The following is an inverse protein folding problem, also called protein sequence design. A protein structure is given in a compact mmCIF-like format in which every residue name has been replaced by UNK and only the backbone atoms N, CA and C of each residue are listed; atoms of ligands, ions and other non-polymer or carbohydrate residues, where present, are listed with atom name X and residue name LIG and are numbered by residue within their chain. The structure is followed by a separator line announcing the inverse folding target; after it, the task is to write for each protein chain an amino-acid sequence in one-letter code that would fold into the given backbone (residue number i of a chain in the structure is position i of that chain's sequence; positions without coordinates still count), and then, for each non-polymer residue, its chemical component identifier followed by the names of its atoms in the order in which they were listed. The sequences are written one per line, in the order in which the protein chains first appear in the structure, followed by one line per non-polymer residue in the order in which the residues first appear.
data_IF_510903317270
#
_entry.id   IF_510903317270
#
_cell.length_a   1.000
_cell.length_b   1.000
_cell.length_c   1.000
_cell.angle_alpha   90.00
_cell.angle_beta   90.00
_cell.angle_gamma   90.00
#
_symmetry.space_group_name_H-M   'P 1'
#
loop_
_entity.id
_entity.type
_entity.pdbx_description
1 polymer ?
#
# COMPACT_ATOMS: atom_id res chain seq x y z
N UNK A 1 0.37 -19.91 -10.51
CA UNK A 1 -0.73 -19.05 -10.62
C UNK A 1 -0.29 -17.49 -10.87
N UNK A 2 -0.43 -16.55 -11.80
CA UNK A 2 -0.10 -15.38 -11.97
C UNK A 2 -0.21 -14.84 -10.76
N UNK A 3 0.14 -14.05 -9.89
CA UNK A 3 -0.51 -12.93 -8.48
C UNK A 3 -1.48 -12.25 -8.94
N UNK A 4 -1.71 -11.39 -10.14
CA UNK A 4 -2.10 -10.70 -10.54
C UNK A 4 -4.03 -11.44 -11.29
N UNK A 5 -3.75 -12.66 -11.96
CA UNK A 5 -4.87 -12.94 -11.74
C UNK A 5 -5.96 -13.74 -10.58
N UNK A 6 -5.06 -13.30 -9.61
CA UNK A 6 -5.67 -13.76 -8.12
C UNK A 6 -5.98 -12.59 -7.80
N UNK A 7 -5.55 -11.57 -8.13
CA UNK A 7 -6.16 -9.92 -7.59
C UNK A 7 -7.17 -9.77 -8.26
N UNK A 8 -7.26 -10.12 -9.59
CA UNK A 8 -8.29 -9.88 -10.46
C UNK A 8 -9.98 -10.67 -10.44
N UNK A 9 -9.33 -11.78 -9.95
CA UNK A 9 -10.21 -12.98 -9.19
C UNK A 9 -10.93 -12.35 -8.55
N UNK A 10 -10.07 -11.79 -7.26
CA UNK A 10 -11.10 -11.08 -5.87
C UNK A 10 -11.24 -10.12 -5.91
N UNK A 11 -11.65 -9.11 -7.05
CA UNK A 11 -11.69 -7.90 -7.16
C UNK A 11 -11.15 -6.47 -6.53
N UNK A 12 -9.22 -7.29 -6.16
CA UNK A 12 -8.87 -6.52 -5.63
C UNK A 12 -8.11 -5.39 -6.07
N UNK A 13 -8.15 -5.21 -7.64
CA UNK A 13 -7.89 -4.04 -8.15
C UNK A 13 -8.74 -3.00 -8.44
N UNK A 14 -8.65 -2.03 -7.83
CA UNK A 14 -8.78 -1.12 -8.51
C UNK A 14 -8.54 -0.60 -9.62
N UNK A 15 -7.21 0.28 -10.09
CA UNK A 15 -6.95 1.08 -11.04
C UNK A 15 -5.53 0.44 -11.23
N UNK A 16 -4.88 0.01 -12.40
CA UNK A 16 -3.49 0.14 -13.10
C UNK A 16 -2.99 0.60 -14.06
N UNK A 17 -1.42 1.24 -14.47
CA UNK A 17 -1.25 1.76 -14.96
C UNK A 17 -0.58 1.43 -16.34
N UNK A 18 -0.33 0.00 -16.31
CA UNK A 18 -0.68 -1.17 -17.46
C UNK A 18 -0.41 -2.39 -17.27
N UNK A 19 -1.86 -2.86 -17.16
CA UNK A 19 -2.12 -4.48 -16.80
C UNK A 19 -1.52 -5.58 -17.33
N UNK A 20 -1.57 -5.50 -18.61
CA UNK A 20 -0.47 -6.67 -19.45
C UNK A 20 0.59 -6.18 -19.04
N UNK A 21 1.92 -4.98 -19.00
CA UNK A 21 2.86 -4.94 -18.40
C UNK A 21 3.31 -5.45 -17.33
N UNK A 22 2.12 -5.21 -16.55
CA UNK A 22 2.62 -5.62 -14.92
C UNK A 22 2.54 -7.20 -14.81
N UNK A 23 1.26 -7.53 -15.28
CA UNK A 23 1.18 -8.85 -15.39
C UNK A 23 2.56 -10.04 -16.09
N UNK A 24 2.54 -9.73 -17.30
CA UNK A 24 4.27 -10.06 -17.58
C UNK A 24 5.35 -9.69 -17.01
N UNK A 25 5.81 -8.95 -15.95
CA UNK A 25 6.45 -8.12 -15.65
C UNK A 25 6.87 -9.74 -14.38
N UNK A 26 5.76 -9.57 -13.42
CA UNK A 26 5.80 -10.49 -12.27
C UNK A 26 5.93 -12.06 -12.66
N UNK A 27 5.71 -12.66 -13.87
CA UNK A 27 5.89 -14.19 -14.35
C UNK A 27 7.62 -13.77 -14.91
N UNK A 28 7.50 -12.98 -15.25
CA UNK A 28 9.73 -13.10 -15.95
C UNK A 28 10.05 -13.05 -14.37
N UNK A 29 10.05 -11.98 -13.81
CA UNK A 29 10.76 -12.00 -12.41
C UNK A 29 10.04 -11.76 -10.74
N UNK A 30 11.01 -11.82 -9.85
CA UNK A 30 11.04 -11.14 -8.79
C UNK A 30 10.71 -9.76 -8.86
N UNK A 31 9.93 -8.86 -8.28
CA UNK A 31 9.35 -7.53 -8.30
C UNK A 31 9.81 -6.99 -6.88
N UNK A 32 10.34 -5.63 -6.26
CA UNK A 32 10.15 -5.20 -5.45
C UNK A 32 8.57 -4.23 -5.81
N UNK A 33 8.23 -4.42 -4.45
CA UNK A 33 6.67 -3.02 -4.45
C UNK A 33 6.63 -2.47 -3.12
N UNK A 34 6.03 -1.43 -2.78
CA UNK A 34 6.09 -0.73 -1.65
C UNK A 34 4.53 -0.09 -1.16
N UNK A 35 4.03 0.09 -0.16
CA UNK A 35 2.38 0.50 0.61
C UNK A 35 3.68 1.65 1.28
N UNK A 36 2.62 2.83 1.59
CA UNK A 36 3.00 3.93 2.23
C UNK A 36 1.88 3.85 3.64
N UNK A 37 2.35 3.50 4.52
CA UNK A 37 1.23 4.09 5.30
C UNK A 37 1.58 5.27 6.61
N UNK A 38 0.67 5.82 6.75
CA UNK A 38 1.40 7.30 7.89
C UNK A 38 0.57 7.11 9.13
N UNK A 39 1.51 7.42 9.78
CA UNK A 39 0.52 7.11 11.51
C UNK A 39 -0.27 8.33 12.03
N UNK A 40 -1.57 8.20 11.97
CA UNK A 40 -2.77 9.18 12.03
C UNK A 40 -3.55 8.78 12.97
N UNK A 41 -3.32 7.45 14.18
CA UNK A 41 -3.65 7.48 15.08
C UNK A 41 -2.19 6.79 15.90
N UNK A 42 -3.27 6.20 17.46
CA UNK A 42 -2.10 5.43 18.12
C UNK A 42 -2.18 3.58 17.96
N UNK A 43 -3.12 3.54 16.94
CA UNK A 43 -2.85 2.15 16.40
C UNK A 43 -3.87 1.76 14.63
N UNK A 44 -3.05 1.02 14.06
CA UNK A 44 -3.82 0.60 12.83
C UNK A 44 -5.16 -0.15 13.26
N UNK A 45 -6.55 0.34 12.76
CA UNK A 45 -7.52 -0.25 12.10
C UNK A 45 -8.07 -1.22 10.98
N UNK A 46 -8.98 -2.24 10.77
CA UNK A 46 -9.17 -3.00 9.81
C UNK A 46 -9.33 -1.97 8.81
N UNK A 47 -9.33 -1.10 8.42
CA UNK A 47 -9.23 0.16 6.93
C UNK A 47 -7.78 -0.25 6.36
N UNK A 48 -6.51 -0.07 7.02
CA UNK A 48 -5.69 -0.47 6.80
C UNK A 48 -5.12 -2.53 6.23
N UNK A 49 -5.99 -2.76 6.50
CA UNK A 49 -5.81 -4.43 6.35
C UNK A 49 -5.42 -4.47 4.67
N UNK A 50 -6.15 -4.21 3.83
CA UNK A 50 -6.33 -4.55 2.37
C UNK A 50 -5.03 -4.39 1.85
N UNK A 51 -4.13 -3.18 2.14
CA UNK A 51 -3.59 -3.11 1.72
C UNK A 51 -1.79 -4.04 2.15
N UNK A 52 -2.27 -4.47 3.76
CA UNK A 52 -1.25 -4.98 4.16
C UNK A 52 -1.04 -6.51 3.19
N UNK A 53 -2.77 -7.01 3.26
CA UNK A 53 -3.04 -8.49 2.55
C UNK A 53 -2.50 -8.22 1.32
N UNK A 54 -2.53 -7.32 0.39
CA UNK A 54 -1.98 -7.43 -0.47
C UNK A 54 -0.14 -7.18 -0.92
N UNK A 55 0.13 -6.82 0.43
CA UNK A 55 1.35 -6.76 0.58
C UNK A 55 1.82 -8.51 0.84
N UNK A 56 1.24 -9.13 1.72
CA UNK A 56 1.42 -10.41 1.91
C UNK A 56 1.13 -11.29 0.95
N UNK A 57 0.36 -11.05 -0.04
CA UNK A 57 -0.18 -11.70 -1.11
C UNK A 57 1.51 -12.17 -2.19
N UNK A 58 1.58 -10.67 -2.00
CA UNK A 58 2.92 -10.61 -3.02
C UNK A 58 3.92 -11.29 -2.50
N UNK A 59 4.20 -11.48 -1.33
CA UNK A 59 5.44 -11.91 -0.72
C UNK A 59 5.63 -13.26 -0.88
N UNK A 60 3.75 -13.98 -0.75
CA UNK A 60 3.67 -15.55 -0.56
C UNK A 60 4.09 -16.25 -2.02
N UNK A 61 3.68 -15.22 -2.72
CA UNK A 61 4.19 -15.35 -4.43
C UNK A 61 5.67 -15.16 -4.88
N UNK A 62 6.42 -14.56 -3.67
CA UNK A 62 7.88 -14.47 -3.86
C UNK A 62 8.46 -13.05 -4.13
N UNK A 63 7.66 -12.54 -4.28
CA UNK A 63 7.73 -10.57 -4.32
C UNK A 63 8.39 -10.07 -3.11
N UNK A 64 9.10 -9.04 -3.36
CA UNK A 64 10.00 -8.32 -2.35
C UNK A 64 8.85 -7.08 -2.04
N UNK A 65 8.23 -7.18 -1.07
CA UNK A 65 7.48 -6.04 0.06
C UNK A 65 7.90 -5.35 0.68
N UNK A 66 7.92 -3.73 0.58
CA UNK A 66 8.28 -3.13 1.70
C UNK A 66 7.21 -2.23 2.20
N UNK A 67 7.16 -2.23 3.29
CA UNK A 67 6.38 -1.13 4.26
C UNK A 67 6.78 -0.24 4.63
N UNK A 68 6.60 1.26 3.89
CA UNK A 68 7.09 2.39 3.91
C UNK A 68 6.24 3.05 5.48
N UNK A 69 6.64 3.28 6.32
CA UNK A 69 6.53 4.17 7.38
C UNK A 69 6.46 5.56 7.77
N UNK A 70 5.60 6.57 6.36
CA UNK A 70 5.51 7.73 6.73
C UNK A 70 5.74 8.48 8.02
N UNK A 71 6.95 8.58 8.43
CA UNK A 71 7.23 9.67 9.72
C UNK A 71 7.21 10.54 8.94
N UNK A 72 7.91 11.52 7.70
CA UNK A 72 7.94 12.58 7.60
C UNK A 72 6.22 13.13 6.87
N UNK A 73 5.84 11.75 6.13
CA UNK A 73 4.25 12.62 5.34
C UNK A 73 3.11 12.37 6.46
N UNK A 74 3.15 11.96 7.26
CA UNK A 74 2.57 11.96 8.23
C UNK A 74 2.40 13.48 9.29
N UNK A 75 3.59 14.15 9.52
CA UNK A 75 3.73 15.44 9.80
C UNK A 75 3.08 16.46 9.05
N UNK A 76 2.99 16.51 7.30
CA UNK A 76 2.23 17.39 6.57
C UNK A 76 0.61 16.88 6.79
N UNK A 77 0.61 15.84 6.39
CA UNK A 77 -0.71 15.32 6.38
C UNK A 77 -1.21 15.17 4.64
N UNK A 78 -2.13 13.97 4.29
CA UNK A 78 -2.37 13.84 2.81
C UNK A 78 -4.00 14.15 3.09
N UNK A 79 -3.78 15.08 2.00
CA UNK A 79 -5.35 15.87 1.79
C UNK A 79 -6.24 14.75 0.84
N UNK A 80 -5.71 13.60 0.21
CA UNK A 80 -6.81 12.67 -0.15
C UNK A 80 -8.11 12.49 0.54
N UNK A 81 -9.13 12.09 -0.08
CA UNK A 81 -10.49 12.05 -0.23
C UNK A 81 -11.41 12.47 1.68
N UNK A 82 -10.42 13.86 1.42
CA UNK A 82 -11.25 14.65 2.55
C UNK A 82 -11.80 16.19 2.75
N UNK A 83 -12.32 16.51 2.94
CA UNK A 83 -13.25 17.90 2.98
C UNK A 83 -12.64 19.11 3.69
N UNK A 84 -11.74 18.46 4.71
CA UNK A 84 -10.98 19.74 5.72
C UNK A 84 -9.77 19.27 5.69
N UNK A 85 -8.92 20.58 6.36
CA UNK A 85 -7.64 20.59 6.13
C UNK A 85 -6.73 19.87 7.46
N UNK A 86 -5.79 19.03 7.95
CA UNK A 86 -5.49 18.15 8.77
C UNK A 86 -4.82 19.06 9.59
N UNK A 87 -4.96 19.09 10.77
CA UNK A 87 -4.31 19.66 12.16
C UNK A 87 -2.86 19.33 11.61
N UNK A 88 -1.79 19.72 11.85
CA UNK A 88 0.15 19.34 11.80
C UNK A 88 -0.40 18.76 13.11
N UNK A 89 0.62 17.59 12.92
CA UNK A 89 1.06 16.80 14.14
C UNK A 89 2.54 17.08 14.75
N UNK A 90 2.38 16.91 15.74
CA UNK A 90 4.23 17.40 16.68
C UNK A 90 4.70 16.10 16.24
N UNK A 91 6.04 16.35 16.28
CA UNK A 91 6.79 15.72 15.90
C UNK A 91 7.35 14.43 16.91
N UNK A 92 6.52 14.86 18.16
CA UNK A 92 6.66 14.18 19.62
C UNK A 92 5.28 12.90 18.98
N UNK A 93 4.64 13.52 18.28
CA UNK A 93 2.87 12.34 18.07
C UNK A 93 3.21 11.52 17.39
N UNK A 94 4.58 12.09 16.32
CA UNK A 94 4.62 10.82 14.94
C UNK A 94 5.64 10.06 15.44
N UNK A 95 6.52 9.88 15.72
CA UNK A 95 7.52 9.09 16.76
C UNK A 95 6.76 7.78 17.85
#
# INVERSE_FOLDING_TARGET
MNIIDELEWRDAINQQTDAEGLRKLVEEKKISLYCGVDPTGDSMHIGHLIPFMMMKRFQLAGHHPIILIGGATGTIGDPSGRQTERQLQTLEQVQ
#
